data_IF_383246345781
#
_entry.id   IF_383246345781
#
_cell.length_a   1.000
_cell.length_b   1.000
_cell.length_c   1.000
_cell.angle_alpha   90.00
_cell.angle_beta   90.00
_cell.angle_gamma   90.00
#
_symmetry.space_group_name_H-M   'P 1'
#
loop_
_entity.id
_entity.type
_entity.pdbx_description
1 polymer ?
#
# COMPACT_ATOMS: atom_id res chain seq x y z
N UNK A 1 15.18 -4.35 -13.25
CA UNK A 1 13.92 -4.92 -13.74
C UNK A 1 13.44 -5.42 -11.98
N UNK A 2 12.24 -4.82 -11.89
CA UNK A 2 11.05 -4.98 -10.41
C UNK A 2 10.94 -6.57 -10.53
N UNK A 3 10.88 -7.30 -9.81
CA UNK A 3 10.69 -8.76 -9.77
C UNK A 3 9.13 -8.82 -8.57
N UNK A 4 8.07 -8.54 -8.76
CA UNK A 4 6.55 -8.79 -8.09
C UNK A 4 7.53 -9.85 -6.84
N UNK A 5 7.20 -9.98 -5.74
CA UNK A 5 7.90 -10.51 -4.77
C UNK A 5 6.19 -11.29 -3.72
N UNK A 6 5.21 -10.33 -3.64
CA UNK A 6 4.21 -10.40 -3.26
C UNK A 6 3.33 -9.59 -3.75
N UNK A 7 1.74 -10.07 -3.96
CA UNK A 7 0.66 -8.70 -4.12
C UNK A 7 -0.43 -9.12 -3.70
N UNK A 8 -1.23 -8.27 -2.45
CA UNK A 8 -2.23 -8.29 -1.51
C UNK A 8 -3.19 -7.50 -2.38
N UNK A 9 -4.68 -8.01 -2.66
CA UNK A 9 -5.71 -7.45 -3.59
C UNK A 9 -6.55 -6.98 -2.05
N UNK A 10 -7.60 -6.44 -2.40
CA UNK A 10 -8.27 -5.33 -1.81
C UNK A 10 -9.06 -6.62 -0.91
N UNK A 11 -9.33 -7.89 -0.97
CA UNK A 11 -9.93 -8.95 0.13
C UNK A 11 -8.88 -9.04 1.03
N UNK A 12 -7.73 -9.32 0.71
CA UNK A 12 -6.68 -9.98 1.63
C UNK A 12 -6.02 -8.60 2.68
N UNK A 13 -6.06 -7.38 1.98
CA UNK A 13 -6.12 -6.20 2.69
C UNK A 13 -7.13 -5.69 3.57
N UNK A 14 -7.97 -6.12 3.48
CA UNK A 14 -9.31 -5.86 4.19
C UNK A 14 -9.77 -6.90 5.55
N UNK A 15 -9.67 -8.08 5.17
CA UNK A 15 -9.61 -9.42 5.79
C UNK A 15 -8.09 -9.04 7.11
N UNK A 16 -7.32 -8.55 6.88
CA UNK A 16 -5.93 -8.43 7.43
C UNK A 16 -5.97 -7.23 7.96
N UNK A 17 -6.38 -6.28 8.16
CA UNK A 17 -6.42 -4.58 8.28
C UNK A 17 -5.44 -4.38 8.96
N UNK A 18 -5.73 -5.04 10.47
CA UNK A 18 -5.37 -4.63 11.93
C UNK A 18 -3.41 -4.90 11.38
N UNK A 19 -3.13 -6.60 11.61
CA UNK A 19 -1.31 -6.59 10.44
C UNK A 19 -1.44 -5.72 9.94
N UNK A 20 -1.85 -5.16 8.54
CA UNK A 20 -1.34 -4.42 7.87
C UNK A 20 -1.32 -3.12 8.33
N UNK A 21 -2.33 -2.33 9.14
CA UNK A 21 -1.71 -1.19 9.48
C UNK A 21 -0.53 -1.12 10.38
N UNK A 22 -0.31 -2.13 11.31
CA UNK A 22 1.21 -2.43 12.02
C UNK A 22 2.09 -2.30 11.42
N UNK A 23 2.43 -3.38 10.15
CA UNK A 23 3.36 -3.21 9.04
C UNK A 23 3.53 -2.58 8.51
N UNK A 24 2.56 -1.05 7.57
CA UNK A 24 2.70 -0.28 7.06
C UNK A 24 3.78 0.91 8.03
N UNK A 25 3.25 1.18 9.51
CA UNK A 25 3.56 2.01 10.14
C UNK A 25 5.31 1.63 10.24
N UNK A 26 5.44 0.15 10.71
CA UNK A 26 6.44 -0.29 11.02
C UNK A 26 7.57 0.01 9.70
N UNK A 27 7.21 0.05 8.50
CA UNK A 27 7.46 0.27 7.05
C UNK A 27 7.92 1.71 7.15
N UNK A 28 7.48 2.96 7.89
CA UNK A 28 7.47 4.07 7.66
C UNK A 28 5.74 4.63 6.78
N UNK A 29 5.80 4.13 6.61
CA UNK A 29 4.28 4.47 5.87
C UNK A 29 2.93 4.53 6.55
N UNK A 30 2.09 5.79 6.63
CA UNK A 30 0.65 5.79 7.32
C UNK A 30 -0.32 5.61 6.66
N UNK A 31 -0.89 4.31 7.38
CA UNK A 31 -2.00 3.54 6.80
C UNK A 31 -2.80 4.23 6.35
N UNK A 32 -3.65 5.80 6.70
CA UNK A 32 -4.63 6.07 6.82
C UNK A 32 -4.06 7.02 5.36
N UNK A 33 -3.46 7.07 5.07
CA UNK A 33 -2.47 7.82 3.54
C UNK A 33 -2.91 6.37 2.64
N UNK A 34 -2.94 5.25 2.72
CA UNK A 34 -2.99 4.33 1.73
C UNK A 34 -4.35 3.78 1.54
N UNK A 35 -4.55 3.94 -0.65
CA UNK A 35 -5.82 3.62 -1.11
C UNK A 35 -5.64 1.61 -0.65
N UNK A 36 -6.52 0.85 0.11
CA UNK A 36 -6.58 -0.53 0.29
C UNK A 36 -6.90 -1.07 -1.19
N UNK A 37 -6.35 -0.67 -2.25
CA UNK A 37 -6.69 -1.49 -3.20
C UNK A 37 -5.84 -2.86 -3.57
N UNK A 38 -4.44 -2.48 -3.32
CA UNK A 38 -3.42 -3.04 -3.95
C UNK A 38 -2.62 -2.37 -3.64
N UNK A 39 -1.56 -3.91 -2.70
CA UNK A 39 0.07 -3.45 -2.12
C UNK A 39 1.14 -4.73 -2.97
N UNK A 40 1.96 -4.11 -3.20
CA UNK A 40 2.65 -5.72 -3.50
C UNK A 40 3.96 -5.12 -2.75
N UNK A 41 4.87 -5.73 -2.93
CA UNK A 41 6.68 -5.91 -2.60
C UNK A 41 7.12 -6.28 -3.72
N UNK A 42 7.96 -5.40 -3.71
CA UNK A 42 8.63 -5.80 -4.97
C UNK A 42 10.05 -6.00 -5.30
N UNK A 43 11.13 -6.32 -5.75
CA UNK A 43 12.60 -6.73 -5.80
C UNK A 43 13.19 -5.74 -6.82
N UNK A 44 14.32 -4.98 -6.80
CA UNK A 44 15.26 -4.16 -7.62
C UNK A 44 16.46 -4.49 -7.06
N UNK A 45 17.15 -5.84 -7.68
CA UNK A 45 18.60 -5.89 -7.29
C UNK A 45 18.79 -6.16 -6.00
N UNK A 46 17.56 -6.64 -5.46
CA UNK A 46 18.36 -6.79 -3.58
C UNK A 46 17.45 -5.42 -2.94
N UNK A 47 16.96 -4.72 -3.57
CA UNK A 47 16.48 -3.33 -3.03
C UNK A 47 15.14 -3.88 -2.95
N UNK A 48 14.76 -4.09 -1.66
CA UNK A 48 13.03 -4.40 -1.68
C UNK A 48 12.19 -3.40 -1.59
N UNK A 49 11.27 -3.16 -1.87
CA UNK A 49 10.38 -1.52 -1.53
C UNK A 49 8.93 -2.21 -1.51
N UNK A 50 8.24 -1.15 -1.10
CA UNK A 50 6.36 -1.77 -0.95
C UNK A 50 5.91 -0.79 -2.31
N UNK A 51 5.29 -1.17 -2.97
CA UNK A 51 4.50 -0.15 -4.20
C UNK A 51 3.07 0.08 -3.42
N UNK A 52 2.38 0.85 -3.55
CA UNK A 52 1.29 0.75 -3.02
C UNK A 52 0.16 2.13 -3.63
N UNK A 53 -1.02 2.47 -3.62
CA UNK A 53 -1.76 3.37 -4.23
C UNK A 53 -2.26 3.87 -2.84
N UNK A 54 -1.54 5.44 -2.77
CA UNK A 54 -1.97 6.40 -1.64
C UNK A 54 -2.99 7.45 -2.28
N UNK A 55 -3.46 8.16 -1.39
CA UNK A 55 -4.74 9.30 -1.60
C UNK A 55 -3.37 10.29 -1.89
N UNK A 56 -4.08 11.09 -2.75
CA UNK A 56 -3.54 12.96 -2.63
C UNK A 56 -4.48 13.44 -1.82
N UNK A 57 -3.66 14.38 -1.27
CA UNK A 57 -4.78 15.42 -0.04
C UNK A 57 -4.15 16.75 -0.21
N UNK A 58 -5.05 17.52 0.17
CA UNK A 58 -4.68 19.28 0.36
C UNK A 58 -3.89 19.28 1.59
N UNK A 59 -3.53 20.40 1.69
CA UNK A 59 -2.26 20.61 2.49
C UNK A 59 -3.17 20.69 3.90
N UNK A 60 -4.26 20.48 3.90
CA UNK A 60 -5.52 20.65 5.33
C UNK A 60 -5.52 19.07 4.89
N UNK A 61 -5.09 18.15 4.71
CA UNK A 61 -5.64 17.19 5.00
C UNK A 61 -6.40 16.12 4.42
N UNK A 62 -7.40 16.73 3.25
CA UNK A 62 -8.42 16.61 2.99
C UNK A 62 -8.12 15.79 1.51
N UNK A 63 -8.89 14.65 1.56
CA UNK A 63 -8.48 13.72 0.09
C UNK A 63 -9.14 14.70 -1.03
N UNK A 64 -8.20 14.72 -2.09
CA UNK A 64 -9.28 15.13 -3.41
C UNK A 64 -9.54 14.01 -4.07
N UNK A 65 -10.83 14.67 -4.69
CA UNK A 65 -11.26 14.16 -5.85
C UNK A 65 -10.37 13.43 -6.96
N UNK A 66 -10.77 12.72 -7.82
CA UNK A 66 -9.90 12.16 -9.38
C UNK A 66 -11.13 13.37 -10.36
N UNK A 67 -10.31 13.93 -11.11
CA UNK A 67 -10.96 15.00 -11.93
C UNK A 67 -11.04 14.01 -13.41
N UNK A 68 -10.85 12.83 -13.42
CA UNK A 68 -11.31 12.19 -14.43
C UNK A 68 -12.37 11.05 -14.44
N UNK A 69 -12.46 10.87 -13.25
CA UNK A 69 -13.75 9.96 -12.43
C UNK A 69 -14.10 10.99 -11.09
N UNK A 70 -14.96 11.59 -11.14
CA UNK A 70 -15.92 12.28 -9.96
C UNK A 70 -16.05 11.31 -8.78
N UNK A 71 -16.19 10.28 -9.06
CA UNK A 71 -16.96 8.78 -8.28
C UNK A 71 -15.84 8.33 -7.46
N UNK A 72 -14.64 8.81 -7.71
CA UNK A 72 -13.51 8.42 -6.76
C UNK A 72 -12.57 9.23 -6.18
N UNK A 73 -12.00 8.82 -5.15
CA UNK A 73 -10.75 9.31 -4.68
C UNK A 73 -9.52 9.26 -5.43
N UNK A 74 -8.68 10.91 -5.53
CA UNK A 74 -8.09 10.70 -6.39
C UNK A 74 -6.28 10.04 -5.44
N UNK A 75 -5.81 9.06 -6.33
CA UNK A 75 -4.64 8.22 -5.62
C UNK A 75 -3.49 8.39 -6.92
N UNK A 76 -2.59 7.99 -6.08
CA UNK A 76 -1.36 8.04 -6.86
C UNK A 76 -0.14 7.03 -6.57
N UNK A 77 0.33 6.32 -6.85
CA UNK A 77 1.49 4.91 -7.20
C UNK A 77 2.52 5.63 -6.07
N UNK A 78 3.12 5.61 -4.96
CA UNK A 78 4.09 5.40 -4.08
C UNK A 78 4.96 4.30 -4.07
N UNK A 79 6.30 4.66 -3.84
CA UNK A 79 6.78 2.96 -3.22
C UNK A 79 7.42 3.56 -1.90
N UNK A 80 7.50 2.82 -1.09
CA UNK A 80 8.48 3.09 0.03
C UNK A 80 9.74 1.90 0.95
N UNK A 81 10.57 1.92 1.80
CA UNK A 81 11.61 0.36 1.29
C UNK A 81 10.89 -0.37 2.43
N UNK A 82 11.40 -1.47 2.43
CA UNK A 82 10.71 -2.48 3.00
C UNK A 82 11.84 -2.79 3.52
N UNK A 83 11.69 -2.61 5.18
CA UNK A 83 12.02 -2.44 6.32
C UNK A 83 11.42 -3.95 7.42
N UNK A 84 10.63 -4.35 7.48
CA UNK A 84 10.09 -5.32 7.87
C UNK A 84 8.81 -6.10 6.70
N UNK A 85 9.38 -7.41 7.02
CA UNK A 85 8.17 -8.44 6.43
C UNK A 85 6.75 -7.85 6.62
N UNK A 86 5.48 -8.42 5.55
CA UNK A 86 4.67 -8.29 6.33
C UNK A 86 4.87 -9.74 7.02
N UNK A 87 4.22 -9.66 8.09
CA UNK A 87 3.43 -11.15 9.60
C UNK A 87 2.95 -12.19 7.82
N UNK A 88 2.83 -13.11 8.28
CA UNK A 88 2.46 -14.12 7.17
C UNK A 88 0.49 -14.25 8.00
N UNK A 89 0.07 -13.28 7.51
CA UNK A 89 -1.28 -13.63 7.61
C UNK A 89 -2.05 -14.50 6.42
N UNK A 90 -2.25 -15.78 7.19
CA UNK A 90 -2.02 -16.74 6.72
C UNK A 90 -3.32 -16.98 6.07
N UNK A 91 -2.90 -17.46 4.82
CA UNK A 91 -2.86 -18.33 4.01
C UNK A 91 -2.45 -19.06 3.55
N UNK A 92 -1.59 -20.61 4.30
CA UNK A 92 -1.09 -21.79 3.78
C UNK A 92 -1.18 -21.52 2.06
N UNK A 93 -0.29 -21.43 1.22
CA UNK A 93 -0.51 -22.22 -0.10
C UNK A 93 -0.10 -23.60 0.52
#
# INVERSE_FOLDING_TARGET
MSVVLALYRTDDLHEHREALCEWLKANDVDPHTVALRWISVEDDGGQRSIRYRAFRTTSTGSRLVDPDDPAQAWTEERTAPLRTDLPKIGHGL
#
